data_IF_487948928749
#
_entry.id   IF_487948928749
#
_cell.length_a   1.000
_cell.length_b   1.000
_cell.length_c   1.000
_cell.angle_alpha   90.00
_cell.angle_beta   90.00
_cell.angle_gamma   90.00
#
_symmetry.space_group_name_H-M   'P 1'
#
loop_
_entity.id
_entity.type
_entity.pdbx_description
1 polymer ?
#
# COMPACT_ATOMS: atom_id res chain seq x y z
N UNK A 1 -25.28 7.74 -70.11
CA UNK A 1 -26.74 7.80 -69.44
C UNK A 1 -27.98 7.03 -69.54
N UNK A 2 -27.81 6.24 -68.21
CA UNK A 2 -28.43 5.03 -67.88
C UNK A 2 -30.41 5.47 -67.37
N UNK A 3 -31.12 5.19 -68.62
CA UNK A 3 -32.31 5.45 -68.56
C UNK A 3 -33.04 4.49 -67.48
N UNK A 4 -33.39 5.08 -66.44
CA UNK A 4 -33.52 4.05 -65.62
C UNK A 4 -35.14 4.30 -65.94
N UNK A 5 -35.81 3.02 -65.72
CA UNK A 5 -37.45 3.15 -65.31
C UNK A 5 -37.65 3.70 -64.00
N UNK A 6 -38.84 4.68 -64.29
CA UNK A 6 -39.25 5.93 -63.39
C UNK A 6 -39.34 5.74 -61.94
N UNK A 7 -39.81 4.31 -61.43
CA UNK A 7 -40.41 3.75 -60.56
C UNK A 7 -39.14 3.70 -59.64
N UNK A 8 -37.82 2.98 -60.35
CA UNK A 8 -36.26 2.36 -60.00
C UNK A 8 -36.31 4.26 -58.95
N UNK A 9 -35.80 4.68 -60.23
CA UNK A 9 -35.69 6.62 -59.43
C UNK A 9 -35.60 6.44 -58.46
N UNK A 10 -37.73 7.03 -58.11
CA UNK A 10 -37.89 7.82 -57.01
C UNK A 10 -37.82 6.20 -55.85
N UNK A 11 -37.98 4.90 -56.11
CA UNK A 11 -37.38 3.55 -54.91
C UNK A 11 -35.87 4.39 -54.45
N UNK A 12 -35.08 4.47 -55.55
CA UNK A 12 -33.53 5.30 -55.25
C UNK A 12 -33.87 6.28 -54.68
N UNK A 13 -34.63 6.93 -54.53
CA UNK A 13 -34.41 8.45 -53.90
C UNK A 13 -35.09 8.42 -52.94
N UNK A 14 -35.82 7.58 -53.02
CA UNK A 14 -36.43 7.38 -51.06
C UNK A 14 -35.49 7.10 -50.41
N UNK A 15 -35.14 5.81 -50.86
CA UNK A 15 -33.93 4.97 -50.28
C UNK A 15 -32.70 5.95 -49.63
N UNK A 16 -32.07 6.66 -50.58
CA UNK A 16 -31.06 7.37 -50.26
C UNK A 16 -31.54 8.76 -48.87
N UNK A 17 -32.74 9.12 -49.27
CA UNK A 17 -33.85 10.52 -47.93
C UNK A 17 -33.46 9.26 -46.64
N UNK A 18 -33.87 8.08 -46.73
CA UNK A 18 -33.84 7.12 -45.05
C UNK A 18 -32.49 6.56 -44.82
N UNK A 19 -31.80 6.68 -45.77
CA UNK A 19 -30.23 5.83 -45.57
C UNK A 19 -29.04 6.91 -45.11
N UNK A 20 -29.05 7.83 -45.70
CA UNK A 20 -28.20 9.04 -45.67
C UNK A 20 -28.19 9.82 -43.97
N UNK A 21 -29.41 10.20 -43.31
CA UNK A 21 -29.38 10.58 -42.64
C UNK A 21 -28.95 9.55 -41.10
N UNK A 22 -29.60 8.09 -41.47
CA UNK A 22 -29.35 7.10 -40.11
C UNK A 22 -27.64 7.26 -40.27
N UNK A 23 -27.38 6.52 -41.31
CA UNK A 23 -25.32 6.66 -41.62
C UNK A 23 -24.86 7.87 -40.59
N UNK A 24 -25.18 9.14 -41.67
CA UNK A 24 -24.92 10.63 -40.82
C UNK A 24 -24.95 10.42 -38.90
N UNK A 25 -26.03 9.83 -38.30
CA UNK A 25 -26.52 9.95 -37.13
C UNK A 25 -25.54 8.89 -36.39
N UNK A 26 -25.62 7.71 -37.09
CA UNK A 26 -24.49 6.49 -36.62
C UNK A 26 -23.65 7.12 -36.77
N UNK A 27 -22.85 7.79 -37.38
CA UNK A 27 -21.33 8.10 -37.51
C UNK A 27 -21.11 9.03 -36.42
N UNK A 28 -22.45 9.60 -35.93
CA UNK A 28 -22.01 11.05 -34.81
C UNK A 28 -22.52 10.34 -33.59
N UNK A 29 -22.97 9.72 -33.70
CA UNK A 29 -22.97 8.80 -32.53
C UNK A 29 -22.60 7.38 -31.60
N UNK A 30 -22.27 6.81 -33.16
CA UNK A 30 -20.31 5.94 -32.94
C UNK A 30 -19.41 6.99 -31.88
N UNK A 31 -18.95 8.07 -32.37
CA UNK A 31 -17.96 9.13 -32.15
C UNK A 31 -17.84 9.86 -30.62
N UNK A 32 -19.70 10.53 -30.65
CA UNK A 32 -19.83 10.62 -29.08
C UNK A 32 -19.76 9.56 -28.02
N UNK A 33 -20.13 8.37 -28.30
CA UNK A 33 -20.07 7.05 -27.33
C UNK A 33 -18.75 6.82 -26.84
N UNK A 34 -17.74 6.64 -28.27
CA UNK A 34 -15.97 6.64 -27.86
C UNK A 34 -15.67 7.49 -26.92
N UNK A 35 -15.72 8.69 -26.95
CA UNK A 35 -15.10 10.31 -26.16
C UNK A 35 -15.90 9.72 -25.04
N UNK A 36 -17.37 9.82 -24.70
CA UNK A 36 -17.99 9.48 -23.68
C UNK A 36 -17.61 7.91 -22.65
N UNK A 37 -18.12 7.30 -23.45
CA UNK A 37 -17.19 6.06 -22.83
C UNK A 37 -15.46 6.25 -22.16
N UNK A 38 -14.93 6.93 -23.38
CA UNK A 38 -13.34 7.18 -22.51
C UNK A 38 -13.20 7.96 -20.83
N UNK A 39 -14.10 9.11 -21.18
CA UNK A 39 -14.30 9.71 -20.25
C UNK A 39 -14.46 9.02 -18.48
N UNK A 40 -16.11 8.40 -18.74
CA UNK A 40 -16.31 7.79 -17.90
C UNK A 40 -15.16 6.82 -17.52
N UNK A 41 -14.40 5.47 -18.28
CA UNK A 41 -13.65 4.73 -17.85
C UNK A 41 -12.71 5.68 -16.85
N UNK A 42 -11.95 6.62 -17.75
CA UNK A 42 -10.68 7.78 -16.91
C UNK A 42 -11.04 8.20 -15.73
N UNK A 43 -12.46 9.10 -15.22
CA UNK A 43 -13.60 9.04 -14.03
C UNK A 43 -13.52 8.61 -13.49
N UNK A 44 -13.54 7.07 -13.59
CA UNK A 44 -13.67 5.91 -13.00
C UNK A 44 -12.46 5.30 -12.10
N UNK A 45 -11.28 5.76 -13.17
CA UNK A 45 -10.19 5.40 -12.70
C UNK A 45 -9.30 5.87 -11.70
N UNK A 46 -9.83 7.22 -12.14
CA UNK A 46 -9.03 8.46 -10.90
C UNK A 46 -9.76 8.21 -9.78
N UNK A 47 -11.20 8.07 -9.56
CA UNK A 47 -12.09 8.03 -8.35
C UNK A 47 -11.48 6.69 -7.55
N UNK A 48 -11.00 5.44 -8.51
CA UNK A 48 -10.21 4.21 -7.66
C UNK A 48 -9.12 4.28 -7.26
N UNK A 49 -8.51 5.14 -7.65
CA UNK A 49 -7.17 5.75 -7.53
C UNK A 49 -7.05 6.50 -6.81
N UNK A 50 -8.20 7.70 -6.13
CA UNK A 50 -7.88 8.79 -4.77
C UNK A 50 -8.58 7.60 -3.96
N UNK A 51 -9.46 6.93 -4.32
CA UNK A 51 -10.04 5.89 -3.20
C UNK A 51 -8.81 5.11 -2.77
N UNK A 52 -8.06 4.46 -3.29
CA UNK A 52 -6.97 3.48 -2.39
C UNK A 52 -6.22 4.24 -2.23
N UNK A 53 -5.47 5.52 -2.60
CA UNK A 53 -4.70 6.54 -2.41
C UNK A 53 -4.69 6.43 -0.70
N UNK A 54 -6.45 7.12 -0.53
CA UNK A 54 -6.81 7.20 1.17
C UNK A 54 -7.14 5.77 1.53
N UNK A 55 -7.31 4.92 1.17
CA UNK A 55 -7.35 3.84 1.71
C UNK A 55 -5.88 3.21 3.18
N UNK A 56 -4.70 3.63 1.72
CA UNK A 56 -3.70 3.66 2.32
C UNK A 56 -2.84 4.47 2.98
N UNK A 57 -3.24 5.44 3.17
CA UNK A 57 -3.47 6.54 3.94
C UNK A 57 -3.29 6.31 5.01
N UNK A 58 -5.31 5.81 5.44
CA UNK A 58 -6.20 5.67 6.41
C UNK A 58 -5.19 4.67 7.40
N UNK A 59 -5.01 3.18 6.31
CA UNK A 59 -4.49 2.21 6.77
C UNK A 59 -3.14 2.51 7.96
N UNK A 60 -2.44 3.18 6.88
CA UNK A 60 -1.08 3.81 7.95
C UNK A 60 -1.51 4.63 8.87
N UNK A 61 -2.10 5.65 9.19
CA UNK A 61 -2.57 6.38 10.29
C UNK A 61 -3.10 5.75 11.31
N UNK A 62 -3.85 4.25 11.27
CA UNK A 62 -4.01 3.37 11.66
C UNK A 62 -3.00 2.80 12.61
N UNK A 63 -2.42 2.17 11.62
CA UNK A 63 -0.82 1.04 12.35
C UNK A 63 -0.30 2.34 13.29
N UNK A 64 0.18 3.65 12.54
CA UNK A 64 0.79 4.58 13.51
C UNK A 64 0.12 4.66 15.05
N UNK A 65 -1.11 4.96 15.20
CA UNK A 65 -1.95 4.98 15.76
C UNK A 65 -1.77 3.47 17.27
N UNK A 66 -1.87 2.46 16.60
CA UNK A 66 -1.20 0.98 17.15
C UNK A 66 -0.19 1.00 17.62
N UNK A 67 1.21 1.77 17.25
CA UNK A 67 2.24 1.71 17.47
C UNK A 67 2.45 2.81 18.45
N UNK A 68 1.73 3.73 18.89
CA UNK A 68 2.17 4.46 19.75
C UNK A 68 1.31 3.93 21.41
N UNK A 69 0.13 3.07 20.90
CA UNK A 69 -0.55 2.26 21.87
C UNK A 69 0.41 1.35 22.25
N UNK A 70 1.14 0.68 21.72
CA UNK A 70 1.64 -0.36 21.85
C UNK A 70 3.56 -0.28 22.47
N UNK A 71 3.99 1.25 22.58
CA UNK A 71 5.18 1.77 22.88
C UNK A 71 4.40 1.87 24.17
N UNK A 72 3.19 2.30 24.85
CA UNK A 72 3.36 2.86 25.92
C UNK A 72 2.72 1.84 26.75
N UNK A 73 2.82 0.75 26.64
CA UNK A 73 2.72 -0.36 27.31
C UNK A 73 3.84 -0.76 28.69
N UNK A 74 3.35 -1.08 29.51
CA UNK A 74 4.66 -1.77 30.36
C UNK A 74 5.93 -2.72 30.20
N UNK A 75 5.09 -3.21 29.24
CA UNK A 75 5.65 -4.95 28.56
C UNK A 75 6.98 -4.41 27.81
N UNK A 76 6.35 -3.27 26.78
CA UNK A 76 7.57 -3.03 26.13
C UNK A 76 8.48 -1.93 26.58
N UNK A 77 8.23 -0.96 27.07
CA UNK A 77 8.83 -0.23 27.92
C UNK A 77 10.02 -0.84 29.07
N UNK A 78 9.65 -1.59 29.47
CA UNK A 78 10.42 -2.26 30.75
C UNK A 78 11.12 -3.66 29.86
N UNK A 79 10.87 -4.09 28.93
CA UNK A 79 11.58 -5.11 28.31
C UNK A 79 12.20 -4.81 27.13
N UNK A 80 12.06 -3.11 26.52
CA UNK A 80 13.06 -2.26 25.48
C UNK A 80 14.38 -1.91 26.92
N UNK A 81 14.15 -1.37 28.05
CA UNK A 81 14.80 -1.05 29.34
C UNK A 81 15.81 -1.97 29.42
N UNK A 82 15.33 -3.19 29.65
CA UNK A 82 16.29 -4.43 30.36
C UNK A 82 17.28 -5.35 28.70
N UNK A 83 16.55 -5.02 27.56
CA UNK A 83 16.83 -5.73 26.37
C UNK A 83 18.28 -4.94 26.06
N UNK A 84 17.93 -3.42 25.95
CA UNK A 84 19.03 -2.76 25.64
C UNK A 84 20.24 -2.79 26.87
N UNK A 85 19.87 -3.03 28.31
CA UNK A 85 21.17 -2.88 28.54
C UNK A 85 21.89 -4.09 29.19
N UNK A 86 21.45 -5.07 28.68
CA UNK A 86 21.94 -6.72 28.66
C UNK A 86 22.33 -6.24 27.21
N UNK A 87 22.21 -6.04 26.01
CA UNK A 87 22.60 -5.61 24.73
C UNK A 87 24.06 -5.20 25.17
N UNK A 88 24.09 -4.11 25.98
CA UNK A 88 24.89 -3.05 26.05
C UNK A 88 26.11 -3.24 26.52
N UNK A 89 26.12 -4.10 27.33
CA UNK A 89 26.95 -5.17 28.50
C UNK A 89 27.73 -6.05 28.18
N UNK A 90 27.35 -6.72 26.81
CA UNK A 90 27.85 -7.89 26.26
C UNK A 90 27.63 -8.53 24.92
N UNK A 91 26.48 -7.92 24.02
CA UNK A 91 25.81 -8.11 23.25
C UNK A 91 24.92 -8.88 22.41
N UNK A 92 24.75 -9.41 21.44
CA UNK A 92 23.80 -10.60 21.58
C UNK A 92 24.13 -11.72 21.97
N UNK A 93 25.25 -12.11 22.10
CA UNK A 93 25.67 -13.56 22.70
C UNK A 93 26.10 -13.59 24.24
N UNK A 94 25.61 -12.35 24.86
CA UNK A 94 25.54 -12.40 26.34
C UNK A 94 24.11 -13.48 26.74
N UNK A 95 24.67 -14.20 27.55
CA UNK A 95 23.50 -14.76 28.47
C UNK A 95 22.39 -14.09 29.05
N UNK A 96 22.93 -12.58 29.54
CA UNK A 96 21.90 -11.67 29.74
C UNK A 96 20.80 -11.66 28.95
N UNK A 97 21.20 -10.78 28.08
CA UNK A 97 20.91 -10.44 26.49
C UNK A 97 19.77 -11.62 26.27
N UNK A 98 20.44 -12.86 26.15
CA UNK A 98 19.55 -13.77 25.72
C UNK A 98 18.09 -14.23 26.62
N UNK A 99 18.81 -13.97 28.00
CA UNK A 99 17.16 -14.17 28.59
C UNK A 99 16.41 -13.38 28.49
N UNK A 100 17.17 -11.74 28.62
CA UNK A 100 15.94 -10.80 28.60
C UNK A 100 15.36 -10.84 27.31
N UNK A 101 16.13 -10.70 26.20
CA UNK A 101 15.12 -10.78 24.47
C UNK A 101 13.83 -12.44 24.77
N UNK A 102 14.36 -13.20 24.84
CA UNK A 102 13.52 -14.52 25.56
C UNK A 102 12.28 -14.11 26.50
N UNK A 103 12.55 -13.57 27.11
CA UNK A 103 11.09 -12.88 28.24
C UNK A 103 10.05 -12.51 27.54
N UNK A 104 11.01 -10.96 27.13
CA UNK A 104 10.22 -10.37 25.94
C UNK A 104 9.35 -10.79 24.89
N UNK A 105 10.17 -11.91 24.06
CA UNK A 105 9.26 -12.62 23.31
C UNK A 105 8.34 -13.50 23.36
N UNK A 106 8.26 -14.00 24.15
CA UNK A 106 7.43 -14.94 24.56
C UNK A 106 6.15 -14.05 25.73
N UNK A 107 6.27 -12.66 26.21
CA UNK A 107 5.33 -11.70 26.35
C UNK A 107 4.44 -11.44 25.36
N UNK A 108 4.87 -11.04 24.11
CA UNK A 108 4.92 -10.54 22.76
C UNK A 108 4.14 -11.23 22.45
N UNK A 109 4.62 -12.79 21.91
CA UNK A 109 3.68 -13.93 21.87
C UNK A 109 2.63 -14.01 22.57
N UNK A 110 2.17 -13.87 23.52
CA UNK A 110 1.40 -14.22 24.43
C UNK A 110 -0.02 -13.50 24.48
N UNK A 111 0.88 -11.97 24.04
CA UNK A 111 -0.20 -10.65 24.11
C UNK A 111 -0.55 -10.47 22.86
N UNK A 112 -0.28 -11.23 21.84
CA UNK A 112 -0.80 -11.14 20.26
C UNK A 112 -0.29 -9.62 20.29
N UNK A 113 1.06 -9.08 20.62
CA UNK A 113 1.22 -7.88 20.70
C UNK A 113 2.01 -7.17 18.99
N UNK A 114 2.69 -8.07 18.03
CA UNK A 114 2.94 -8.64 16.75
C UNK A 114 1.28 -8.60 15.78
N UNK A 115 0.35 -8.66 16.28
CA UNK A 115 -0.47 -8.97 15.05
C UNK A 115 -0.82 -7.59 14.30
N UNK A 116 -0.64 -8.16 13.05
CA UNK A 116 -0.88 -7.09 12.11
C UNK A 116 0.28 -6.26 11.68
N UNK A 117 1.46 -6.75 12.66
CA UNK A 117 2.57 -6.30 11.90
C UNK A 117 3.68 -7.64 11.30
N UNK A 118 4.73 -7.02 10.37
CA UNK A 118 5.25 -8.25 9.79
C UNK A 118 6.58 -8.45 10.67
N UNK A 119 7.38 -7.23 11.48
CA UNK A 119 8.12 -7.78 12.51
C UNK A 119 7.91 -6.38 13.60
N UNK A 120 8.17 -6.55 15.09
CA UNK A 120 8.75 -6.04 15.87
C UNK A 120 9.64 -5.47 15.89
N UNK A 121 10.40 -4.41 16.04
CA UNK A 121 11.57 -4.16 15.92
C UNK A 121 11.61 -3.09 17.18
N UNK A 122 12.88 -3.15 18.46
CA UNK A 122 12.86 -2.20 19.54
C UNK A 122 14.34 -2.19 19.19
N UNK A 123 14.36 -0.26 18.93
CA UNK A 123 15.24 0.33 18.52
C UNK A 123 15.80 1.45 19.84
N UNK A 124 16.95 1.62 20.07
CA UNK A 124 17.42 2.01 21.77
C UNK A 124 18.06 3.62 21.36
N UNK A 125 18.01 4.49 21.84
CA UNK A 125 18.76 5.88 21.68
C UNK A 125 19.78 5.86 20.61
N UNK A 126 20.86 5.35 20.71
CA UNK A 126 21.87 5.07 20.09
C UNK A 126 21.28 4.63 18.97
N UNK A 127 20.49 4.12 17.98
CA UNK A 127 19.91 3.68 17.08
C UNK A 127 20.32 2.21 17.10
N UNK A 128 20.79 1.23 17.91
CA UNK A 128 20.93 0.48 17.89
C UNK A 128 19.46 -0.59 17.54
N UNK A 129 19.48 -1.18 16.42
CA UNK A 129 18.24 -2.75 16.81
C UNK A 129 18.29 -3.50 17.79
N UNK A 130 18.34 -3.11 19.13
CA UNK A 130 18.44 -4.02 20.27
C UNK A 130 17.76 -5.44 20.03
N UNK A 131 16.46 -5.43 19.77
CA UNK A 131 15.13 -6.96 19.33
C UNK A 131 14.53 -7.06 18.13
N UNK A 132 14.52 -7.89 17.82
CA UNK A 132 13.19 -8.30 16.27
C UNK A 132 12.80 -9.55 17.18
N UNK A 133 11.09 -9.47 16.51
CA UNK A 133 10.29 -10.50 17.23
C UNK A 133 10.63 -12.08 16.17
N UNK A 134 10.88 -11.62 14.62
CA UNK A 134 11.64 -12.20 13.53
C UNK A 134 12.92 -12.89 13.61
N UNK A 135 13.72 -11.87 14.47
CA UNK A 135 15.01 -12.48 14.67
C UNK A 135 15.67 -12.27 13.11
N UNK A 136 15.37 -10.95 12.05
CA UNK A 136 15.41 -10.45 10.92
C UNK A 136 17.05 -9.73 11.02
N UNK A 137 17.88 -10.18 9.88
CA UNK A 137 19.50 -9.53 9.53
C UNK A 137 19.78 -8.23 10.47
N UNK A 138 18.89 -7.44 10.80
CA UNK A 138 19.26 -5.90 10.95
C UNK A 138 19.03 -6.34 12.53
N UNK A 139 18.97 -7.07 13.05
CA UNK A 139 19.24 -7.38 14.97
C UNK A 139 20.67 -7.42 15.33
N UNK A 140 21.36 -6.12 16.11
CA UNK A 140 22.20 -5.99 16.69
C UNK A 140 23.18 -4.87 15.80
N UNK A 141 22.25 -4.28 14.57
CA UNK A 141 22.73 -3.13 13.86
C UNK A 141 22.58 -2.44 14.38
N UNK A 142 23.13 -0.75 13.38
CA UNK A 142 22.98 0.35 13.54
C UNK A 142 22.31 0.57 12.63
N UNK A 143 21.16 1.37 12.90
CA UNK A 143 20.58 2.54 12.00
C UNK A 143 21.16 3.86 11.58
N UNK A 144 22.36 4.47 11.41
CA UNK A 144 22.69 5.72 11.93
C UNK A 144 24.10 5.28 11.36
N UNK A 145 24.81 4.41 11.42
CA UNK A 145 26.34 3.68 10.46
C UNK A 145 26.52 2.38 10.16
N UNK A 146 25.30 1.60 10.24
CA UNK A 146 25.82 0.24 9.88
C UNK A 146 24.71 0.00 8.49
N UNK A 147 24.83 -1.12 8.06
CA UNK A 147 24.48 -1.20 6.91
C UNK A 147 23.27 -1.62 6.43
N UNK A 148 21.78 -0.97 7.47
CA UNK A 148 20.55 -0.56 7.12
C UNK A 148 20.54 1.01 7.26
N UNK A 149 21.81 1.79 7.25
CA UNK A 149 21.28 3.10 7.33
C UNK A 149 20.88 4.29 6.22
N UNK A 150 20.96 3.15 5.16
CA UNK A 150 20.42 4.22 4.23
C UNK A 150 18.95 3.37 3.76
N UNK A 151 18.62 2.42 4.35
CA UNK A 151 17.30 2.24 4.28
C UNK A 151 16.08 2.75 4.29
N UNK A 152 14.60 2.76 4.18
CA UNK A 152 13.63 3.05 5.02
C UNK A 152 13.30 2.85 6.48
N UNK A 153 14.13 1.89 7.10
CA UNK A 153 14.16 1.53 8.50
C UNK A 153 14.60 3.03 9.14
N UNK A 154 15.88 3.45 8.78
CA UNK A 154 16.47 4.52 9.09
C UNK A 154 16.01 5.70 8.86
N UNK A 155 15.15 6.05 8.21
CA UNK A 155 14.24 7.32 7.76
C UNK A 155 13.16 7.69 8.85
N UNK A 156 12.43 6.67 8.77
CA UNK A 156 11.01 6.51 10.00
C UNK A 156 9.72 7.45 9.31
#
# INVERSE_FOLDING_TARGET
MINLPISTRLLLSYLLVAVLPLGGLAWVYLASFETSLRETLLANMAAIADKKAGQIGGYMAERMDDVQHLSRRAAIRDGLAEVTQAFRAGGLDAAAYREAANRLHRTLEESNAAKGFYDLLLIDAAGNVVFSLLREPELGTNLSDGPYRDSQLATG
#
